data_IF_432689323886
#
_entry.id   IF_432689323886
#
_cell.length_a   1.000
_cell.length_b   1.000
_cell.length_c   1.000
_cell.angle_alpha   90.00
_cell.angle_beta   90.00
_cell.angle_gamma   90.00
#
_symmetry.space_group_name_H-M   'P 1'
#
loop_
_entity.id
_entity.type
_entity.pdbx_description
1 polymer ?
#
# COMPACT_ATOMS: atom_id res chain seq x y z
N UNK A 1 -17.23 -37.98 5.72
CA UNK A 1 -16.57 -37.69 4.60
C UNK A 1 -17.44 -36.20 4.09
N UNK A 2 -16.23 -35.28 5.13
CA UNK A 2 -16.98 -33.55 5.43
C UNK A 2 -16.70 -33.12 3.86
N UNK A 3 -17.72 -32.64 3.32
CA UNK A 3 -17.35 -31.77 2.15
C UNK A 3 -16.86 -30.71 2.53
N UNK A 4 -15.62 -30.23 2.17
CA UNK A 4 -14.73 -29.11 1.87
C UNK A 4 -15.53 -28.30 0.69
N UNK A 5 -16.28 -27.44 1.64
CA UNK A 5 -16.76 -26.46 0.07
C UNK A 5 -16.26 -25.49 0.12
N UNK A 6 -14.96 -25.35 -0.43
CA UNK A 6 -14.09 -23.97 -1.14
C UNK A 6 -15.29 -22.70 -1.42
N UNK A 7 -15.74 -21.98 -0.61
CA UNK A 7 -16.35 -20.94 -0.61
C UNK A 7 -15.91 -20.18 -1.79
N UNK A 8 -16.92 -19.64 -2.48
CA UNK A 8 -15.69 -18.59 -3.75
C UNK A 8 -14.78 -17.51 -3.56
N UNK A 9 -13.67 -17.19 -3.73
CA UNK A 9 -12.83 -16.20 -3.30
C UNK A 9 -13.50 -14.71 -3.03
N UNK A 10 -14.41 -14.03 -3.73
CA UNK A 10 -14.64 -13.26 -3.68
C UNK A 10 -15.42 -13.39 -2.47
N UNK A 11 -16.34 -14.26 -1.75
CA UNK A 11 -17.24 -14.13 -0.77
C UNK A 11 -16.00 -13.88 0.81
N UNK A 12 -14.90 -14.23 0.99
CA UNK A 12 -13.95 -14.07 1.82
C UNK A 12 -13.37 -12.58 2.21
N UNK A 13 -13.27 -12.05 1.06
CA UNK A 13 -12.89 -10.70 0.95
C UNK A 13 -14.31 -9.82 1.52
N UNK A 14 -15.30 -10.00 1.03
CA UNK A 14 -16.52 -9.48 1.55
C UNK A 14 -16.97 -9.43 3.20
N UNK A 15 -16.60 -11.02 3.39
CA UNK A 15 -16.89 -11.00 5.03
C UNK A 15 -15.95 -10.17 5.75
N UNK A 16 -14.65 -9.90 5.60
CA UNK A 16 -13.69 -9.18 5.86
C UNK A 16 -14.09 -7.49 6.04
N UNK A 17 -14.71 -7.39 4.67
CA UNK A 17 -15.08 -5.93 5.07
C UNK A 17 -16.02 -5.68 6.08
N UNK A 18 -17.31 -6.51 5.93
CA UNK A 18 -18.39 -6.39 6.82
C UNK A 18 -18.03 -6.41 8.63
N UNK A 19 -17.19 -7.34 8.17
CA UNK A 19 -16.19 -7.53 9.35
C UNK A 19 -15.85 -5.92 10.45
N UNK A 20 -14.52 -5.18 9.25
CA UNK A 20 -14.45 -4.22 9.82
C UNK A 20 -15.48 -2.84 9.31
N UNK A 21 -16.14 -3.02 8.81
CA UNK A 21 -17.16 -2.39 8.79
C UNK A 21 -18.05 -2.37 10.78
N UNK A 22 -18.26 -3.52 10.76
CA UNK A 22 -19.05 -3.71 12.13
C UNK A 22 -18.04 -3.34 12.80
N UNK A 23 -16.57 -3.53 13.22
CA UNK A 23 -15.44 -3.04 14.37
C UNK A 23 -15.87 -1.37 13.84
N UNK A 24 -16.36 -0.67 13.27
CA UNK A 24 -16.34 1.06 13.15
C UNK A 24 -15.03 0.75 12.08
N UNK A 25 -14.42 0.36 11.83
CA UNK A 25 -12.97 0.66 10.55
C UNK A 25 -13.71 1.82 9.12
N UNK A 26 -14.83 0.75 8.88
CA UNK A 26 -15.42 1.27 7.72
C UNK A 26 -16.49 1.93 7.47
N UNK A 27 -16.81 2.79 6.85
CA UNK A 27 -17.93 3.43 6.61
C UNK A 27 -18.61 2.91 5.46
N UNK A 28 -20.23 3.07 5.53
CA UNK A 28 -21.09 2.50 4.47
C UNK A 28 -20.55 2.97 3.30
N UNK A 29 -19.83 4.26 2.66
CA UNK A 29 -19.59 4.88 1.71
C UNK A 29 -18.08 3.95 1.13
N UNK A 30 -17.25 3.92 2.10
CA UNK A 30 -15.96 3.03 1.91
C UNK A 30 -16.06 1.72 1.42
N UNK A 31 -17.02 0.84 2.58
CA UNK A 31 -17.91 -0.41 2.16
C UNK A 31 -18.17 -0.49 0.86
N UNK A 32 -18.85 0.57 0.26
CA UNK A 32 -18.95 0.58 -1.71
C UNK A 32 -18.68 0.25 -2.53
N UNK A 33 -17.24 1.74 -2.41
CA UNK A 33 -16.59 1.96 -3.22
C UNK A 33 -15.08 0.26 -3.29
N UNK A 34 -15.52 -0.22 -1.92
CA UNK A 34 -14.55 -1.41 -1.83
C UNK A 34 -14.98 -2.87 -2.15
N UNK A 35 -16.74 -3.09 -1.78
CA UNK A 35 -17.67 -3.88 -2.83
C UNK A 35 -17.93 -4.03 -3.98
N UNK A 36 -17.56 -3.99 -4.96
CA UNK A 36 -17.59 -4.08 -6.14
C UNK A 36 -16.99 -5.24 -6.79
N UNK A 37 -18.17 -5.73 -7.93
CA UNK A 37 -17.64 -7.07 -8.56
C UNK A 37 -15.95 -7.36 -8.98
N UNK A 38 -15.75 -6.60 -9.55
CA UNK A 38 -14.03 -7.01 -10.01
C UNK A 38 -12.84 -6.68 -8.75
N UNK A 39 -13.12 -5.86 -7.71
CA UNK A 39 -11.89 -6.10 -7.00
C UNK A 39 -11.76 -7.30 -6.17
N UNK A 40 -12.57 -8.08 -5.60
CA UNK A 40 -12.43 -8.93 -4.56
C UNK A 40 -11.43 -10.32 -5.00
N UNK A 41 -10.96 -10.51 -6.20
CA UNK A 41 -10.24 -11.22 -6.89
C UNK A 41 -8.61 -10.96 -6.95
N UNK A 42 -9.11 -9.52 -7.28
CA UNK A 42 -7.83 -8.95 -7.33
C UNK A 42 -7.15 -8.82 -5.88
N UNK A 43 -7.90 -7.93 -4.67
CA UNK A 43 -7.91 -7.99 -3.35
C UNK A 43 -7.42 -9.53 -3.07
N UNK A 44 -7.98 -10.54 -3.22
CA UNK A 44 -7.35 -12.22 -2.34
C UNK A 44 -5.98 -12.48 -3.40
N UNK A 45 -5.70 -11.68 -4.08
CA UNK A 45 -4.42 -12.19 -4.63
C UNK A 45 -3.25 -11.89 -3.94
N UNK A 46 -3.29 -10.32 -3.09
CA UNK A 46 -2.08 -9.76 -2.31
C UNK A 46 -2.66 -10.43 -0.79
N UNK A 47 -3.29 -11.04 -0.54
CA UNK A 47 -3.53 -11.41 0.78
C UNK A 47 -2.23 -12.30 1.45
N UNK A 48 -1.73 -13.25 0.60
CA UNK A 48 -0.29 -13.93 1.10
C UNK A 48 -0.69 -14.64 2.09
N UNK A 49 0.27 -15.04 3.24
CA UNK A 49 0.78 -15.79 4.52
C UNK A 49 -0.89 -15.46 5.07
N UNK A 50 -1.10 -16.81 6.12
CA UNK A 50 -1.85 -16.77 6.45
C UNK A 50 -1.71 -15.73 8.17
N UNK A 51 -2.94 -15.85 9.17
CA UNK A 51 -2.41 -15.43 10.48
C UNK A 51 -1.51 -16.77 10.76
N UNK A 52 -1.79 -18.00 11.00
CA UNK A 52 -1.08 -18.97 11.60
C UNK A 52 0.50 -19.18 10.94
N UNK A 53 1.23 -18.34 10.12
CA UNK A 53 2.21 -18.53 9.45
C UNK A 53 2.84 -17.27 10.20
N UNK A 54 2.23 -16.46 11.07
CA UNK A 54 3.01 -15.17 11.61
C UNK A 54 2.91 -15.23 13.26
N UNK A 55 4.29 -15.62 14.23
CA UNK A 55 4.40 -15.85 15.27
C UNK A 55 4.55 -14.61 16.12
N UNK A 56 3.79 -13.79 16.17
CA UNK A 56 3.97 -12.14 16.63
C UNK A 56 2.82 -11.68 16.96
N UNK A 57 3.10 -10.64 18.13
CA UNK A 57 1.74 -10.51 19.09
C UNK A 57 1.14 -9.33 18.57
N UNK A 58 1.70 -8.45 17.75
CA UNK A 58 1.47 -7.59 16.89
C UNK A 58 1.95 -7.72 15.45
N UNK A 59 1.78 -7.39 14.32
CA UNK A 59 2.12 -6.84 12.77
C UNK A 59 2.13 -5.56 12.38
N UNK A 60 3.05 -5.38 11.53
CA UNK A 60 3.11 -4.04 10.67
C UNK A 60 2.77 -4.50 9.34
N UNK A 61 2.65 -4.52 8.34
CA UNK A 61 1.65 -4.45 7.08
C UNK A 61 2.58 -3.45 6.58
N UNK A 62 3.62 -3.40 5.88
CA UNK A 62 3.99 -2.89 4.64
C UNK A 62 4.02 -2.78 3.17
N UNK A 63 3.23 -1.98 2.81
CA UNK A 63 2.84 -1.93 1.11
C UNK A 63 3.02 -1.05 0.33
N UNK A 64 4.06 -1.60 -0.96
CA UNK A 64 4.17 -0.75 -2.18
C UNK A 64 3.70 -1.07 -3.15
N UNK A 65 2.81 0.37 -3.88
CA UNK A 65 2.77 0.28 -5.31
C UNK A 65 3.55 1.52 -6.30
N UNK A 66 4.42 0.81 -7.19
CA UNK A 66 4.86 1.42 -7.97
C UNK A 66 4.24 1.36 -9.54
N UNK A 67 4.00 2.63 -9.85
CA UNK A 67 3.63 2.71 -10.98
C UNK A 67 4.62 2.13 -12.33
N UNK A 68 4.06 1.21 -13.32
CA UNK A 68 4.66 0.73 -14.31
C UNK A 68 4.21 1.02 -15.45
N UNK A 69 3.53 2.40 -15.67
CA UNK A 69 3.50 3.32 -16.72
C UNK A 69 3.98 3.63 -17.92
N UNK A 70 4.28 3.61 -18.82
CA UNK A 70 5.28 3.96 -20.02
C UNK A 70 5.70 5.20 -19.64
N UNK A 71 5.19 5.97 -19.10
CA UNK A 71 5.75 7.53 -18.74
C UNK A 71 7.16 7.48 -17.47
N UNK A 72 6.90 6.24 -16.93
CA UNK A 72 8.34 6.10 -15.77
C UNK A 72 9.36 5.44 -16.61
N UNK A 73 9.57 4.88 -17.80
CA UNK A 73 10.24 4.40 -18.77
C UNK A 73 10.49 5.86 -19.52
N UNK A 74 9.55 6.12 -20.24
CA UNK A 74 9.89 7.53 -20.87
C UNK A 74 11.09 8.72 -19.96
N UNK A 75 10.79 8.77 -18.89
CA UNK A 75 11.02 9.41 -17.74
C UNK A 75 12.31 8.96 -17.71
N UNK A 76 13.13 7.82 -17.48
CA UNK A 76 14.32 7.07 -17.22
C UNK A 76 14.58 7.10 -15.99
N UNK A 77 13.06 7.02 -15.32
CA UNK A 77 12.84 6.50 -13.77
C UNK A 77 12.40 5.40 -13.07
N UNK A 78 12.79 4.38 -14.18
CA UNK A 78 12.26 2.84 -13.80
C UNK A 78 13.69 2.25 -13.32
N UNK A 79 15.12 2.45 -13.27
CA UNK A 79 15.97 2.20 -12.36
C UNK A 79 16.07 2.97 -10.83
N UNK A 80 15.51 3.92 -10.90
CA UNK A 80 15.27 4.70 -9.50
C UNK A 80 14.38 4.12 -8.68
N UNK A 81 13.32 4.06 -9.47
CA UNK A 81 11.90 2.61 -8.70
C UNK A 81 12.41 1.86 -8.33
N UNK A 82 13.08 1.02 -9.11
CA UNK A 82 13.73 -0.56 -8.25
C UNK A 82 14.55 -0.10 -7.55
N UNK A 83 15.28 0.71 -6.99
CA UNK A 83 16.54 1.15 -6.31
C UNK A 83 16.11 1.21 -5.35
N UNK A 84 14.92 2.21 -5.32
CA UNK A 84 14.13 2.81 -3.98
C UNK A 84 13.45 1.40 -3.82
N UNK A 85 12.92 0.79 -3.92
CA UNK A 85 11.79 -0.69 -3.40
C UNK A 85 12.68 -1.55 -3.21
N UNK A 86 14.05 -1.83 -3.98
CA UNK A 86 15.05 -2.37 -2.70
C UNK A 86 15.82 -1.68 -1.18
N UNK A 87 15.94 -0.14 -1.97
CA UNK A 87 16.20 -0.08 -0.24
C UNK A 87 15.33 -0.06 0.85
N UNK A 88 13.92 0.11 0.45
CA UNK A 88 12.61 -0.35 1.63
C UNK A 88 12.96 -1.53 2.29
N UNK A 89 13.49 -2.34 1.55
CA UNK A 89 13.20 -3.99 1.69
C UNK A 89 14.33 -4.00 2.52
N UNK A 90 16.21 -3.51 2.20
CA UNK A 90 17.18 -3.57 3.11
C UNK A 90 16.95 -2.31 4.40
N UNK A 91 16.11 -1.46 4.25
CA UNK A 91 16.19 -0.43 5.82
C UNK A 91 15.26 -1.29 6.67
N UNK A 92 13.90 -2.34 6.02
CA UNK A 92 13.04 -3.13 7.24
C UNK A 92 13.76 -4.48 7.54
N UNK A 93 14.62 -4.94 6.40
CA UNK A 93 15.17 -5.91 6.96
C UNK A 93 16.28 -5.82 7.83
N UNK A 94 17.03 -4.72 7.97
CA UNK A 94 18.00 -3.69 9.18
C UNK A 94 17.49 -3.33 10.45
N UNK A 95 15.90 -3.43 10.40
CA UNK A 95 15.32 -3.11 11.57
C UNK A 95 14.99 -4.03 12.89
N UNK A 96 15.35 -3.43 13.99
CA UNK A 96 14.57 -4.42 15.59
C UNK A 96 13.65 -5.10 14.86
N UNK A 97 12.59 -5.05 14.19
CA UNK A 97 11.07 -5.19 14.37
C UNK A 97 10.66 -6.14 12.85
N UNK A 98 11.68 -6.69 12.26
CA UNK A 98 11.95 -7.31 10.90
C UNK A 98 11.05 -8.83 11.02
N UNK A 99 10.92 -9.42 12.29
CA UNK A 99 10.39 -10.98 12.48
C UNK A 99 8.65 -10.60 12.21
N UNK A 100 8.01 -8.77 12.72
CA UNK A 100 6.78 -8.82 12.79
C UNK A 100 6.69 -7.92 11.90
N UNK A 101 7.09 -7.81 10.61
CA UNK A 101 7.24 -6.67 9.47
C UNK A 101 6.72 -7.74 8.35
N UNK A 102 5.51 -7.56 8.10
CA UNK A 102 5.10 -8.26 6.42
C UNK A 102 4.90 -7.13 5.53
N UNK A 103 5.51 -7.69 4.14
CA UNK A 103 5.48 -6.80 3.16
C UNK A 103 4.92 -7.22 1.99
N UNK A 104 4.06 -6.62 1.12
CA UNK A 104 3.38 -6.10 -0.05
C UNK A 104 3.68 -5.85 -1.13
N UNK A 105 3.86 -5.83 -2.09
CA UNK A 105 3.85 -5.11 -3.58
C UNK A 105 3.14 -5.77 -4.45
N UNK A 106 2.47 -4.45 -5.43
CA UNK A 106 1.77 -4.71 -6.46
C UNK A 106 1.95 -3.16 -7.31
N UNK A 107 2.02 -3.73 -8.59
CA UNK A 107 2.20 -2.60 -9.45
C UNK A 107 0.76 -1.74 -9.74
N UNK A 108 1.36 -0.88 -10.30
CA UNK A 108 0.31 0.04 -10.73
C UNK A 108 -1.12 -0.30 -11.42
N UNK A 109 -0.79 -1.65 -12.58
CA UNK A 109 -1.64 -2.12 -13.49
C UNK A 109 -2.30 -3.44 -13.17
N UNK A 110 -2.02 -3.51 -11.43
CA UNK A 110 -2.70 -4.60 -10.95
C UNK A 110 -1.79 -5.93 -10.66
N UNK A 111 -0.63 -5.84 -11.42
CA UNK A 111 0.35 -7.40 -11.07
C UNK A 111 1.04 -7.70 -9.70
N UNK A 112 1.00 -8.37 -9.22
CA UNK A 112 1.35 -8.50 -7.68
C UNK A 112 2.73 -9.47 -8.49
N UNK A 113 3.63 -8.66 -7.37
CA UNK A 113 5.34 -8.75 -7.58
C UNK A 113 5.59 -10.17 -6.41
N UNK A 114 5.11 -10.05 -5.11
CA UNK A 114 4.86 -10.41 -4.01
C UNK A 114 2.98 -9.86 -2.89
N UNK A 115 2.57 -11.06 -3.12
CA UNK A 115 1.67 -11.31 -1.69
C UNK A 115 2.42 -10.63 -0.55
N UNK A 116 1.29 -10.61 0.73
CA UNK A 116 1.65 -10.49 2.07
C UNK A 116 2.89 -11.69 2.26
N UNK A 117 4.26 -11.26 2.52
CA UNK A 117 5.11 -12.27 2.69
C UNK A 117 5.69 -11.54 4.11
N UNK A 118 6.95 -12.60 4.70
CA UNK A 118 7.79 -12.04 5.68
C UNK A 118 8.45 -11.12 4.75
N UNK A 119 9.84 -10.25 5.62
CA UNK A 119 10.66 -9.73 4.65
C UNK A 119 11.63 -10.39 3.91
N UNK A 120 12.15 -12.08 4.57
CA UNK A 120 12.56 -12.82 3.62
C UNK A 120 12.46 -13.41 2.36
N UNK A 121 11.32 -13.40 2.64
CA UNK A 121 10.26 -14.30 1.37
C UNK A 121 10.17 -13.51 0.11
N UNK A 122 10.25 -11.53 0.32
CA UNK A 122 10.14 -11.02 -0.12
C UNK A 122 10.72 -10.91 -1.46
N UNK A 123 10.05 -10.37 -2.72
CA UNK A 123 10.79 -10.39 -3.86
C UNK A 123 11.53 -8.94 -4.43
N UNK A 124 12.98 -9.25 -4.98
CA UNK A 124 13.83 -7.66 -5.39
C UNK A 124 13.22 -7.17 -6.38
N UNK A 125 12.90 -6.39 -6.48
CA UNK A 125 12.66 -5.59 -7.76
C UNK A 125 14.02 -5.43 -8.99
N UNK A 126 14.15 -6.29 -10.15
CA UNK A 126 14.86 -6.32 -11.28
C UNK A 126 14.24 -5.78 -12.26
N UNK A 127 15.32 -5.40 -13.59
CA UNK A 127 14.56 -5.33 -14.73
C UNK A 127 14.01 -6.30 -15.63
N UNK A 128 14.08 -7.70 -15.00
CA UNK A 128 13.02 -8.99 -15.68
C UNK A 128 11.75 -9.17 -14.91
N UNK A 129 11.34 -8.48 -14.11
CA UNK A 129 10.54 -8.56 -13.03
C UNK A 129 9.37 -6.81 -13.38
N UNK A 130 10.14 -5.62 -13.38
CA UNK A 130 9.99 -4.54 -13.32
C UNK A 130 9.86 -3.86 -14.64
N UNK A 131 8.99 -3.88 -15.77
CA UNK A 131 8.95 -3.47 -17.31
C UNK A 131 8.06 -2.57 -17.30
N UNK A 132 8.07 -1.02 -16.49
CA UNK A 132 6.91 -0.15 -17.44
C UNK A 132 7.04 -0.12 -18.76
N UNK A 133 5.66 -0.24 -19.37
CA UNK A 133 4.93 -0.11 -20.26
C UNK A 133 3.13 0.28 -20.58
N UNK A 134 2.84 0.43 -19.34
CA UNK A 134 1.20 0.01 -19.24
C UNK A 134 0.58 1.75 -19.40
N UNK A 135 -0.66 1.48 -18.73
CA UNK A 135 -1.41 2.52 -18.69
C UNK A 135 -1.38 3.11 -17.21
N UNK A 136 -1.95 4.42 -16.37
CA UNK A 136 -2.20 4.76 -15.43
C UNK A 136 -3.17 5.09 -14.44
N UNK A 137 -4.19 3.26 -13.84
CA UNK A 137 -5.16 3.23 -13.80
C UNK A 137 -5.16 3.56 -12.26
N UNK A 138 -4.90 5.15 -11.88
CA UNK A 138 -4.29 5.42 -10.07
C UNK A 138 -5.26 4.96 -9.35
N UNK A 139 -6.67 5.54 -9.23
CA UNK A 139 -7.63 5.56 -8.71
C UNK A 139 -8.33 3.98 -8.44
N UNK A 140 -8.49 3.01 -9.69
CA UNK A 140 -8.93 1.82 -9.63
C UNK A 140 -7.85 1.01 -8.73
N UNK A 141 -6.45 1.05 -8.94
CA UNK A 141 -5.62 0.26 -8.70
C UNK A 141 -4.99 0.77 -7.08
N UNK A 142 -5.75 2.11 -6.86
CA UNK A 142 -5.22 2.13 -5.05
C UNK A 142 -6.14 1.66 -4.84
N UNK A 143 -7.70 1.67 -4.66
CA UNK A 143 -9.10 1.05 -4.02
C UNK A 143 -8.62 -0.03 -4.10
N UNK A 144 -8.04 -1.22 -4.96
CA UNK A 144 -7.37 -2.90 -5.12
C UNK A 144 -6.37 -2.77 -3.81
N UNK A 145 -5.51 -1.70 -3.37
CA UNK A 145 -4.71 -1.71 -2.91
C UNK A 145 -4.73 -1.41 -1.56
N UNK A 146 -5.95 -0.59 -1.30
CA UNK A 146 -6.40 -0.30 -0.01
C UNK A 146 -7.15 -1.09 0.54
N UNK A 147 -7.73 -1.93 -0.08
CA UNK A 147 -8.77 -2.87 0.56
C UNK A 147 -8.29 -4.11 0.22
N UNK A 148 -7.21 -4.68 -0.33
CA UNK A 148 -6.07 -5.52 0.35
C UNK A 148 -5.39 -5.23 1.24
N UNK A 149 -4.92 -4.00 1.87
CA UNK A 149 -4.13 -3.89 3.08
C UNK A 149 -5.42 -3.56 4.30
N UNK A 150 -6.56 -3.47 3.96
CA UNK A 150 -7.87 -3.34 4.78
C UNK A 150 -8.12 -4.95 5.24
N UNK A 151 -8.35 -5.24 3.99
CA UNK A 151 -8.68 -7.31 4.34
C UNK A 151 -7.42 -7.94 5.44
N UNK A 152 -6.74 -7.57 5.19
CA UNK A 152 -5.12 -8.07 5.41
C UNK A 152 -5.33 -7.56 6.95
N UNK A 153 -5.59 -6.41 7.07
CA UNK A 153 -5.15 -5.95 8.68
C UNK A 153 -6.57 -6.69 9.49
N UNK A 154 -7.52 -6.75 9.03
CA UNK A 154 -9.08 -7.81 9.13
C UNK A 154 -8.89 -8.58 9.44
N UNK A 155 -7.95 -9.49 8.76
CA UNK A 155 -7.70 -11.18 8.97
C UNK A 155 -7.08 -11.05 10.32
N UNK A 156 -6.04 -10.30 10.78
CA UNK A 156 -4.85 -10.81 11.69
C UNK A 156 -5.92 -9.53 13.00
N UNK A 157 -6.98 -8.98 12.66
CA UNK A 157 -7.89 -8.12 14.16
C UNK A 157 -8.60 -9.10 14.29
N UNK A 158 -9.39 -9.95 13.27
CA UNK A 158 -10.50 -10.83 13.50
C UNK A 158 -9.47 -12.26 14.69
N UNK A 159 -8.35 -12.14 14.14
CA UNK A 159 -7.65 -13.65 14.80
C UNK A 159 -6.65 -12.95 16.06
N UNK A 160 -7.63 -11.63 16.97
CA UNK A 160 -6.48 -11.18 18.12
C UNK A 160 -5.28 -10.57 17.75
N UNK A 161 -4.67 -10.44 16.56
CA UNK A 161 -3.35 -9.57 16.78
C UNK A 161 -3.65 -8.25 16.01
N UNK A 162 -3.37 -7.53 16.63
CA UNK A 162 -2.87 -6.09 16.51
C UNK A 162 -2.34 -5.98 14.81
N UNK A 163 -3.04 -5.11 14.16
CA UNK A 163 -2.49 -4.60 13.11
C UNK A 163 -2.38 -3.20 12.52
N UNK A 164 -0.75 -2.88 12.18
CA UNK A 164 -0.70 -1.31 11.51
C UNK A 164 -0.03 -1.48 10.47
N UNK A 165 -0.28 -0.39 9.80
CA UNK A 165 -0.19 0.02 7.81
C UNK A 165 0.01 0.70 7.72
N UNK A 166 1.72 0.41 6.68
CA UNK A 166 2.00 1.97 6.35
C UNK A 166 2.37 1.05 4.74
N UNK A 167 1.58 2.24 3.82
CA UNK A 167 1.43 2.32 3.08
C UNK A 167 1.74 3.41 1.56
N UNK A 168 2.60 3.23 0.68
CA UNK A 168 2.96 3.82 -0.37
C UNK A 168 2.46 3.91 -1.79
N UNK A 169 1.89 5.14 -2.11
CA UNK A 169 1.29 4.94 -3.71
C UNK A 169 2.56 5.82 -4.74
N UNK A 170 2.92 5.19 -5.41
CA UNK A 170 3.82 5.69 -6.68
C UNK A 170 3.33 6.10 -7.74
N UNK A 171 3.83 7.23 -8.28
CA UNK A 171 3.53 7.72 -9.94
C UNK A 171 4.18 8.48 -9.93
N UNK A 172 4.17 8.88 -11.42
CA UNK A 172 4.76 9.85 -12.07
C UNK A 172 3.81 10.28 -13.11
N UNK A 173 2.66 10.26 -12.87
CA UNK A 173 1.15 10.95 -13.73
C UNK A 173 0.27 10.98 -12.87
N UNK A 174 -0.49 11.87 -13.44
CA UNK A 174 -2.00 11.61 -13.19
C UNK A 174 -2.95 10.70 -13.57
N UNK A 175 -4.47 10.27 -12.63
CA UNK A 175 -5.01 9.28 -13.16
C UNK A 175 -5.81 9.36 -14.81
N UNK A 176 -5.29 8.11 -15.52
CA UNK A 176 -5.55 8.55 -16.97
C UNK A 176 -6.75 7.11 -17.30
N UNK A 177 -6.87 6.05 -16.98
CA UNK A 177 -7.49 5.13 -17.18
C UNK A 177 -8.44 4.41 -15.88
N UNK A 178 -8.96 5.01 -15.11
CA UNK A 178 -9.23 4.51 -13.89
C UNK A 178 -11.12 4.60 -14.29
N UNK A 179 -11.71 3.98 -13.73
CA UNK A 179 -13.31 4.03 -13.76
C UNK A 179 -14.13 4.51 -12.73
N UNK A 180 -13.06 4.69 -11.53
CA UNK A 180 -13.36 4.93 -10.37
C UNK A 180 -12.79 6.23 -10.25
N UNK A 181 -13.26 6.71 -9.19
CA UNK A 181 -13.10 8.70 -8.70
C UNK A 181 -12.13 8.66 -7.82
N UNK A 182 -11.40 10.01 -7.25
CA UNK A 182 -10.53 9.94 -6.41
C UNK A 182 -11.29 10.37 -5.14
N UNK A 183 -12.97 10.55 -5.37
CA UNK A 183 -13.73 10.63 -4.18
C UNK A 183 -13.40 9.56 -3.44
N UNK A 184 -14.12 8.19 -4.24
CA UNK A 184 -14.10 7.02 -3.81
C UNK A 184 -12.71 6.43 -3.19
N UNK A 185 -11.80 6.82 -3.33
CA UNK A 185 -10.45 6.70 -3.04
C UNK A 185 -10.65 7.47 -1.79
N UNK A 186 -10.70 8.77 -1.45
CA UNK A 186 -10.79 9.63 -0.58
C UNK A 186 -12.11 8.72 0.53
N UNK A 187 -13.14 8.37 0.20
CA UNK A 187 -13.68 7.57 1.37
C UNK A 187 -12.92 6.65 2.37
N UNK A 188 -12.14 5.73 1.58
CA UNK A 188 -11.58 4.86 1.68
C UNK A 188 -10.37 5.00 3.02
N UNK A 189 -9.52 6.28 2.18
CA UNK A 189 -8.90 6.84 3.02
C UNK A 189 -9.24 7.56 3.94
N UNK A 190 -9.74 8.45 4.32
CA UNK A 190 -10.34 9.00 5.72
C UNK A 190 -11.08 7.81 6.68
N UNK A 191 -11.74 6.96 6.25
CA UNK A 191 -12.02 5.70 6.84
C UNK A 191 -10.80 5.45 7.66
N UNK A 192 -9.51 4.73 6.85
CA UNK A 192 -8.03 4.53 7.51
C UNK A 192 -7.69 5.23 8.38
N UNK A 193 -7.35 6.59 7.88
CA UNK A 193 -6.74 7.97 9.07
C UNK A 193 -7.99 7.75 10.46
N UNK A 194 -9.25 7.60 10.27
CA UNK A 194 -9.74 7.67 12.00
C UNK A 194 -9.50 6.44 11.87
N UNK A 195 -9.18 5.68 12.04
CA UNK A 195 -9.05 4.36 12.52
C UNK A 195 -7.71 4.89 13.08
N UNK A 196 -6.61 5.41 12.82
CA UNK A 196 -5.65 5.42 14.04
C UNK A 196 -4.26 4.38 13.77
N UNK A 197 -4.59 3.61 12.82
CA UNK A 197 -3.41 2.23 12.25
C UNK A 197 -3.38 2.27 11.31
N UNK A 198 -3.59 3.24 10.40
CA UNK A 198 -3.04 3.18 9.20
C UNK A 198 -2.20 4.67 8.64
N UNK A 199 -1.02 4.13 7.83
CA UNK A 199 -0.36 5.42 7.23
C UNK A 199 -0.51 5.28 6.15
N UNK A 200 -1.34 6.45 4.95
CA UNK A 200 -1.46 6.18 3.28
C UNK A 200 -0.41 7.13 3.13
N UNK A 201 0.16 6.75 2.16
CA UNK A 201 1.64 7.80 1.96
C UNK A 201 1.77 7.95 0.29
N UNK A 202 1.78 9.04 -0.05
CA UNK A 202 1.84 8.86 -1.63
C UNK A 202 3.28 9.79 -2.32
N UNK A 203 4.13 9.18 -3.07
CA UNK A 203 5.09 9.97 -3.88
C UNK A 203 4.60 9.98 -5.17
N UNK A 204 4.78 11.48 -5.86
CA UNK A 204 4.59 12.06 -6.99
C UNK A 204 6.00 12.43 -7.59
N UNK A 205 6.91 11.47 -8.74
CA UNK A 205 7.66 11.91 -9.45
C UNK A 205 7.52 12.81 -10.32
N UNK A 206 7.69 14.08 -10.29
CA UNK A 206 7.57 15.21 -11.10
C UNK A 206 8.13 14.87 -12.72
N UNK A 207 6.71 15.25 -13.71
CA UNK A 207 6.43 15.05 -14.64
C UNK A 207 6.57 16.41 -15.37
N UNK A 208 7.00 17.33 -14.71
CA UNK A 208 6.44 18.88 -15.09
C UNK A 208 6.07 19.60 -15.02
N UNK A 209 4.79 18.85 -15.40
CA UNK A 209 2.97 19.34 -15.79
C UNK A 209 2.14 18.68 -14.48
N UNK A 210 2.55 18.03 -13.72
CA UNK A 210 1.14 17.10 -12.77
C UNK A 210 1.29 17.96 -10.99
N UNK A 211 0.03 18.63 -10.72
CA UNK A 211 -0.02 19.05 -9.31
C UNK A 211 0.23 18.02 -8.80
N UNK A 212 0.83 16.96 -7.93
CA UNK A 212 0.73 15.85 -7.43
C UNK A 212 0.21 16.29 -6.50
N UNK A 213 0.37 16.98 -5.59
CA UNK A 213 -0.14 17.37 -4.51
C UNK A 213 -1.97 17.48 -4.43
N UNK A 214 -1.90 17.86 -5.42
CA UNK A 214 -3.48 18.17 -5.43
C UNK A 214 -3.94 17.18 -5.92
N UNK A 215 -3.76 15.91 -6.61
CA UNK A 215 -4.38 14.70 -7.10
C UNK A 215 -4.28 14.27 -5.38
N UNK A 216 -3.42 13.75 -5.28
CA UNK A 216 -2.98 13.03 -3.22
C UNK A 216 -3.81 13.80 -2.65
N UNK A 217 -4.11 14.94 -2.43
CA UNK A 217 -4.86 15.51 -1.39
C UNK A 217 -6.73 15.03 -2.22
N UNK A 218 -6.68 15.57 -3.27
CA UNK A 218 -8.06 14.56 -3.88
C UNK A 218 -8.49 13.36 -3.38
N UNK A 219 -7.52 12.41 -3.36
CA UNK A 219 -7.48 11.16 -2.71
C UNK A 219 -7.91 11.71 -1.34
N UNK A 220 -7.40 12.14 -0.51
CA UNK A 220 -7.93 11.91 1.33
C UNK A 220 -6.68 11.93 1.67
N UNK A 221 -5.08 12.03 0.90
CA UNK A 221 -3.88 11.50 1.63
C UNK A 221 -3.45 13.05 2.35
N UNK A 222 -2.92 12.81 3.37
CA UNK A 222 -2.65 14.16 4.25
C UNK A 222 -1.18 14.81 3.68
N UNK A 223 -1.18 16.42 3.41
CA UNK A 223 -0.05 16.93 3.01
C UNK A 223 1.34 15.85 3.67
N UNK A 224 1.49 15.98 4.48
CA UNK A 224 2.41 15.50 5.89
C UNK A 224 2.95 13.77 5.21
N UNK A 225 2.27 13.13 4.80
CA UNK A 225 2.59 12.06 3.46
C UNK A 225 2.73 11.94 2.32
N UNK A 226 3.03 12.87 1.63
CA UNK A 226 3.53 13.50 0.51
C UNK A 226 4.54 14.09 -0.27
N UNK A 227 5.31 13.14 -0.52
CA UNK A 227 6.92 13.42 -1.32
C UNK A 227 6.29 13.82 -2.74
N UNK A 228 7.06 14.82 -3.01
CA UNK A 228 6.93 15.23 -4.76
C UNK A 228 8.34 15.72 -5.34
N UNK A 229 9.64 14.59 -5.08
CA UNK A 229 10.79 14.40 -5.91
C UNK A 229 10.67 14.91 -6.73
N UNK A 230 12.03 15.53 -7.45
CA UNK A 230 11.91 15.73 -9.28
C UNK A 230 12.20 14.51 -9.64
N UNK A 231 12.72 14.14 -11.31
CA UNK A 231 12.83 12.85 -12.10
C UNK A 231 14.53 12.74 -11.70
N UNK A 232 14.87 13.36 -11.15
CA UNK A 232 16.61 12.65 -10.98
C UNK A 232 16.63 11.54 -10.29
N UNK A 233 17.76 10.69 -10.63
CA UNK A 233 17.41 9.64 -9.82
C UNK A 233 18.35 9.78 -8.04
N UNK A 234 18.99 10.51 -7.86
CA UNK A 234 19.49 11.21 -6.39
C UNK A 234 17.70 12.00 -5.43
N UNK A 235 16.91 12.41 -6.35
CA UNK A 235 15.79 13.05 -5.81
C UNK A 235 15.02 11.91 -5.72
N UNK A 236 14.69 10.93 -6.25
CA UNK A 236 13.74 9.61 -6.35
C UNK A 236 14.44 8.92 -4.92
N UNK A 237 15.57 8.80 -5.11
CA UNK A 237 16.52 7.57 -4.03
C UNK A 237 16.26 8.42 -2.51
N UNK A 238 16.44 10.25 -2.54
CA UNK A 238 16.46 10.43 -1.05
C UNK A 238 14.38 10.40 -0.89
N UNK A 239 13.84 10.70 -1.59
CA UNK A 239 12.88 10.56 -0.98
C UNK A 239 11.98 9.04 -0.35
N UNK A 240 12.75 8.10 -1.49
CA UNK A 240 12.52 6.29 -0.55
C UNK A 240 13.31 6.08 0.28
N UNK A 241 14.70 6.94 0.87
CA UNK A 241 15.40 6.78 1.71
C UNK A 241 14.47 7.60 3.52
N UNK A 242 13.82 8.87 3.32
CA UNK A 242 12.68 9.38 3.84
C UNK A 242 11.64 8.61 4.13
N UNK A 243 10.77 7.57 3.24
CA UNK A 243 9.92 6.81 3.42
C UNK A 243 10.24 5.39 4.07
N UNK A 244 11.21 5.31 4.08
CA UNK A 244 12.29 3.86 4.37
C UNK A 244 12.33 4.20 5.90
N UNK A 245 12.54 5.13 6.51
CA UNK A 245 12.83 5.74 7.78
C UNK A 245 11.31 5.54 8.67
N UNK A 246 10.34 6.18 8.07
CA UNK A 246 9.31 6.49 8.41
C UNK A 246 8.94 4.90 8.48
N UNK A 247 8.79 4.08 7.69
CA UNK A 247 8.43 2.60 8.38
C UNK A 247 8.97 1.64 8.87
N UNK A 248 9.91 2.13 8.93
CA UNK A 248 11.52 1.34 9.71
C UNK A 248 10.52 2.23 11.32
N UNK A 249 10.41 3.59 11.46
CA UNK A 249 9.84 3.97 13.22
C UNK A 249 8.64 3.60 13.06
N UNK A 250 7.74 3.61 12.43
CA UNK A 250 6.55 2.86 12.65
C UNK A 250 6.17 1.64 12.67
N UNK A 251 7.22 0.33 12.26
CA UNK A 251 7.25 -0.84 12.72
C UNK A 251 7.96 -0.87 14.15
N UNK A 252 8.21 -0.04 14.85
CA UNK A 252 8.61 0.53 16.40
C UNK A 252 7.51 0.49 17.60
N UNK A 253 6.44 -0.66 17.29
CA UNK A 253 5.29 -0.82 18.33
C UNK A 253 4.73 0.50 18.42
N UNK A 254 3.57 0.16 19.38
CA UNK A 254 2.30 0.76 19.25
C UNK A 254 2.77 2.77 19.86
N UNK A 255 3.55 2.95 20.31
CA UNK A 255 4.02 4.20 21.13
C UNK A 255 4.72 4.91 19.61
N UNK A 256 5.32 4.26 19.06
CA UNK A 256 6.13 4.15 18.07
C UNK A 256 5.60 5.11 17.02
N UNK A 257 4.48 3.97 16.72
CA UNK A 257 3.45 3.67 15.04
C UNK A 257 2.81 5.65 15.88
N UNK A 258 2.14 5.73 16.90
CA UNK A 258 1.25 6.60 17.05
C UNK A 258 2.33 7.91 16.58
N UNK A 259 3.13 8.01 17.23
CA UNK A 259 4.23 9.28 17.19
C UNK A 259 4.38 9.09 15.46
N UNK A 260 4.77 8.76 14.81
CA UNK A 260 4.82 8.42 13.13
C UNK A 260 3.88 8.93 12.92
N UNK A 261 2.29 8.22 12.99
CA UNK A 261 1.22 8.59 12.16
C UNK A 261 1.04 10.05 12.25
N UNK A 262 1.35 10.92 13.84
CA UNK A 262 1.27 11.88 14.11
C UNK A 262 2.31 12.76 13.19
N UNK A 263 3.17 12.38 13.04
CA UNK A 263 4.42 13.31 12.92
C UNK A 263 4.56 13.44 11.25
N UNK A 264 4.26 12.67 10.62
CA UNK A 264 4.34 12.49 8.81
C UNK A 264 5.93 12.31 8.62
N UNK A 265 6.61 12.84 6.92
CA UNK A 265 7.68 12.60 6.74
C UNK A 265 8.34 13.03 7.92
N UNK A 266 9.46 12.70 8.27
CA UNK A 266 10.29 14.09 8.84
C UNK A 266 10.70 14.97 7.82
N UNK A 267 10.55 16.24 7.60
CA UNK A 267 11.20 17.51 6.77
C UNK A 267 12.89 16.89 7.00
N UNK A 268 13.63 17.18 5.98
CA UNK A 268 15.19 16.56 5.55
C UNK A 268 16.14 17.38 6.51
#
# INVERSE_FOLDING_TARGET
>A
MSQNTSRPIGFQVGTLFESARDDGVLSEEALQALTVVDLGAQIQAGLGVTVDDVQSSEVVLVTVMPDDSGSIQHGGNAQAVRDGHNLVLDALAASRQRESVLVHNRYLNGAVLYPYAPLDKAVRMTQANYDPSLGTPLYDQTLVLLGTVLAKAQQFADNGVPARTVTLLITDGADAHSQRSAREVCAVVEDMRRAESHIVAAMGISDGSTDFRRVFRDMGIEDRWILTPGNSHSEIRKAFQVFSQSAVRASGGGGAFGAAAGGGFAAP
#
